data_IF_095421210800
#
_entry.id   IF_095421210800
#
_cell.length_a   1.000
_cell.length_b   1.000
_cell.length_c   1.000
_cell.angle_alpha   90.00
_cell.angle_beta   90.00
_cell.angle_gamma   90.00
#
_symmetry.space_group_name_H-M   'P 1'
#
loop_
_entity.id
_entity.type
_entity.pdbx_description
1 polymer ?
#
# COMPACT_ATOMS: atom_id res chain seq x y z
N UNK A 1 -11.74 -22.15 0.00
CA UNK A 1 -12.39 -21.53 1.26
C UNK A 1 -10.91 -21.76 2.13
N UNK A 2 -10.17 -22.29 2.35
CA UNK A 2 -8.74 -22.17 2.66
C UNK A 2 -8.35 -21.10 2.25
N UNK A 3 -7.94 -21.05 1.08
CA UNK A 3 -7.03 -19.63 0.01
C UNK A 3 -7.45 -18.45 0.69
N UNK A 4 -8.97 -18.09 1.12
CA UNK A 4 -9.84 -16.67 1.13
C UNK A 4 -9.40 -16.76 2.43
N UNK A 5 -9.17 -17.42 3.25
CA UNK A 5 -8.51 -17.11 4.77
C UNK A 5 -7.30 -17.05 5.30
N UNK A 6 -6.19 -17.43 4.15
CA UNK A 6 -4.62 -16.80 3.87
C UNK A 6 -4.65 -15.38 3.76
N UNK A 7 -5.47 -15.22 2.74
CA UNK A 7 -5.14 -13.72 2.17
C UNK A 7 -5.74 -12.45 3.33
N UNK A 8 -7.27 -13.09 3.93
CA UNK A 8 -7.37 -12.49 5.06
C UNK A 8 -6.52 -12.12 6.25
N UNK A 9 -5.87 -13.10 6.93
CA UNK A 9 -4.84 -13.31 7.52
C UNK A 9 -3.75 -11.95 7.32
N UNK A 10 -2.98 -12.44 6.46
CA UNK A 10 -2.45 -11.49 5.56
C UNK A 10 -2.49 -9.98 5.51
N UNK A 11 -3.73 -9.73 5.67
CA UNK A 11 -4.89 -8.30 5.27
C UNK A 11 -4.42 -7.79 7.08
N UNK A 12 -4.54 -8.84 7.66
CA UNK A 12 -5.05 -7.60 9.17
C UNK A 12 -3.28 -8.00 9.57
N UNK A 13 -2.72 -8.86 8.96
CA UNK A 13 -1.17 -8.38 9.92
C UNK A 13 -0.50 -7.02 9.05
N UNK A 14 -1.07 -6.69 7.84
CA UNK A 14 -0.57 -5.64 7.10
C UNK A 14 -1.10 -4.29 7.39
N UNK A 15 -2.09 -4.27 8.10
CA UNK A 15 -2.91 -2.85 8.29
C UNK A 15 -2.72 -2.94 9.83
N UNK A 16 -2.40 -3.97 10.74
CA UNK A 16 -1.77 -3.65 11.72
C UNK A 16 -0.53 -3.46 11.95
N UNK A 17 0.58 -3.49 11.26
CA UNK A 17 1.76 -3.01 10.94
C UNK A 17 1.82 -1.67 10.17
N UNK A 18 1.24 -1.26 9.20
CA UNK A 18 0.89 -0.03 9.16
C UNK A 18 0.61 0.74 10.19
N UNK A 19 -0.38 0.71 10.80
CA UNK A 19 -0.83 1.30 12.42
C UNK A 19 0.15 1.45 13.69
N UNK A 20 0.83 0.59 13.50
CA UNK A 20 2.30 0.32 14.11
C UNK A 20 3.25 1.31 13.47
N UNK A 21 3.29 1.45 12.43
CA UNK A 21 5.05 2.45 11.76
C UNK A 21 4.09 3.89 11.80
N UNK A 22 2.82 4.41 11.72
CA UNK A 22 2.08 5.58 12.20
C UNK A 22 1.88 6.73 13.61
N UNK A 23 2.41 5.04 14.95
CA UNK A 23 2.57 5.74 15.71
C UNK A 23 4.00 6.56 16.21
N UNK A 24 3.57 7.91 16.40
CA UNK A 24 4.89 8.79 16.84
C UNK A 24 5.51 8.36 18.14
N UNK A 25 6.76 8.00 18.24
CA UNK A 25 7.98 7.62 18.76
C UNK A 25 7.79 8.11 20.21
N UNK A 26 7.92 7.67 21.39
CA UNK A 26 7.84 8.68 22.62
C UNK A 26 8.94 9.41 22.64
N UNK A 27 10.19 9.13 22.65
CA UNK A 27 11.69 10.31 22.17
C UNK A 27 11.23 11.25 22.05
N UNK A 28 10.78 11.99 20.96
CA UNK A 28 10.26 13.28 20.53
C UNK A 28 9.77 13.94 21.26
N UNK A 29 8.77 12.98 21.95
CA UNK A 29 7.91 14.20 22.88
C UNK A 29 8.69 14.26 24.60
N UNK A 30 9.35 13.26 24.57
CA UNK A 30 10.20 13.87 25.37
C UNK A 30 11.27 14.42 25.80
N UNK A 31 11.77 14.71 24.43
CA UNK A 31 13.28 15.38 24.14
C UNK A 31 12.35 17.02 24.11
N UNK A 32 11.00 17.07 23.48
CA UNK A 32 9.92 18.45 23.50
C UNK A 32 10.09 19.24 25.02
N UNK A 33 9.23 17.91 26.38
CA UNK A 33 9.02 18.01 27.12
C UNK A 33 10.37 18.53 28.09
N UNK A 34 11.58 17.65 27.55
CA UNK A 34 12.41 17.79 28.72
C UNK A 34 12.94 19.48 28.39
N UNK A 35 13.41 19.92 26.78
CA UNK A 35 13.44 21.17 26.48
C UNK A 35 12.38 22.26 26.93
N UNK A 36 11.16 22.07 26.93
CA UNK A 36 10.10 23.15 27.28
C UNK A 36 10.67 22.94 29.60
N UNK A 37 10.78 22.16 29.94
CA UNK A 37 11.41 22.26 31.45
C UNK A 37 12.56 22.73 31.31
N UNK A 38 13.53 22.97 30.79
CA UNK A 38 14.86 23.42 30.71
C UNK A 38 14.72 24.95 30.33
N UNK A 39 13.98 24.88 29.46
CA UNK A 39 13.78 26.81 28.98
C UNK A 39 12.75 27.35 30.17
N UNK A 40 11.70 26.57 30.67
CA UNK A 40 11.43 27.02 32.06
C UNK A 40 11.76 27.46 33.20
N UNK A 41 12.94 26.80 32.99
CA UNK A 41 14.27 26.59 34.61
C UNK A 41 14.70 28.10 34.00
N UNK A 42 15.50 27.99 33.16
CA UNK A 42 15.68 29.33 32.70
C UNK A 42 15.33 30.59 32.66
N UNK A 43 13.99 30.54 32.31
CA UNK A 43 13.17 32.02 32.63
C UNK A 43 12.40 32.08 33.78
N UNK A 44 12.58 31.15 34.84
CA UNK A 44 12.18 31.30 35.71
C UNK A 44 12.66 32.56 36.90
N UNK A 45 13.76 32.55 36.23
CA UNK A 45 14.70 34.14 37.37
C UNK A 45 13.83 35.12 36.65
N UNK A 46 13.24 35.45 35.13
CA UNK A 46 12.88 36.39 34.53
C UNK A 46 11.50 37.06 35.43
N UNK A 47 10.86 36.02 36.43
CA UNK A 47 9.64 36.45 36.60
C UNK A 47 9.49 37.15 38.00
N UNK A 48 8.85 38.54 38.08
CA UNK A 48 8.82 39.09 39.21
C UNK A 48 8.38 38.51 40.91
N UNK A 49 9.10 38.74 41.57
CA UNK A 49 8.94 38.04 43.18
C UNK A 49 9.54 36.65 42.72
N UNK A 50 10.37 36.47 44.41
CA UNK A 50 10.47 35.16 44.42
C UNK A 50 9.70 34.36 44.95
N UNK A 51 8.42 34.71 45.24
CA UNK A 51 7.56 32.95 45.33
C UNK A 51 7.18 32.45 44.16
N UNK A 52 7.06 32.86 42.91
CA UNK A 52 6.78 33.02 41.40
C UNK A 52 7.95 32.72 40.92
N UNK A 53 9.52 32.80 41.25
CA UNK A 53 10.32 31.98 40.60
C UNK A 53 10.81 31.02 41.47
N UNK A 54 10.28 30.86 42.88
CA UNK A 54 10.30 29.18 43.24
C UNK A 54 9.33 28.66 42.68
N UNK A 55 7.97 28.74 42.54
CA UNK A 55 6.74 28.21 41.79
C UNK A 55 7.69 27.47 40.32
N UNK A 56 7.98 28.56 39.66
CA UNK A 56 8.17 27.69 38.19
C UNK A 56 9.64 27.19 38.30
N UNK A 57 10.19 27.48 38.97
CA UNK A 57 11.51 26.80 39.53
C UNK A 57 11.07 25.40 39.75
N UNK A 58 10.28 24.98 40.36
CA UNK A 58 9.82 23.95 41.16
C UNK A 58 9.04 22.93 40.04
N UNK A 59 8.11 23.30 39.24
CA UNK A 59 7.05 23.37 38.10
C UNK A 59 8.46 22.51 37.26
N UNK A 60 9.69 23.54 36.59
CA UNK A 60 10.53 22.98 35.46
C UNK A 60 10.97 21.87 36.13
N UNK A 61 12.01 21.62 37.16
CA UNK A 61 12.38 20.47 37.97
C UNK A 61 11.07 19.34 37.91
N UNK A 62 9.99 19.38 38.50
CA UNK A 62 9.25 18.63 38.47
C UNK A 62 9.04 17.78 37.04
N UNK A 63 8.81 18.78 36.12
CA UNK A 63 9.15 18.51 34.60
C UNK A 63 9.84 17.67 33.84
N UNK A 64 10.94 17.82 34.41
CA UNK A 64 12.28 17.33 33.82
C UNK A 64 12.84 16.47 35.03
N UNK A 65 12.33 15.93 35.99
CA UNK A 65 12.27 14.55 36.68
C UNK A 65 10.90 13.50 36.12
N UNK A 66 10.16 14.06 35.76
CA UNK A 66 8.81 13.41 34.95
C UNK A 66 9.47 12.72 33.65
N UNK A 67 10.28 13.72 32.81
CA UNK A 67 10.66 13.06 32.30
C UNK A 67 11.89 12.03 32.10
N UNK A 68 12.95 12.47 32.54
CA UNK A 68 13.78 11.31 33.59
C UNK A 68 13.31 9.62 33.84
N UNK A 69 12.16 9.85 35.01
CA UNK A 69 11.57 8.73 35.47
C UNK A 69 10.42 7.66 34.14
N UNK A 70 9.80 9.04 33.29
CA UNK A 70 9.17 8.26 32.08
C UNK A 70 10.32 7.47 31.16
N UNK A 71 10.99 8.60 31.02
CA UNK A 71 12.28 7.74 30.16
C UNK A 71 13.12 6.36 30.65
N UNK A 72 13.36 6.49 31.75
CA UNK A 72 13.95 4.90 32.33
C UNK A 72 12.73 3.83 32.58
N UNK A 73 11.43 4.58 32.49
CA UNK A 73 10.09 3.47 32.32
C UNK A 73 9.79 3.15 31.23
N UNK A 74 10.01 3.92 29.57
CA UNK A 74 10.54 3.53 28.88
C UNK A 74 11.25 2.28 28.01
N UNK A 75 12.10 2.01 28.94
CA UNK A 75 12.85 0.68 28.56
C UNK A 75 12.59 -0.50 29.11
N UNK A 76 11.56 -0.55 30.32
CA UNK A 76 10.98 -1.31 30.91
C UNK A 76 10.06 -1.92 30.73
N UNK A 77 8.64 -0.69 30.42
CA UNK A 77 7.35 -1.05 30.39
C UNK A 77 6.85 -0.29 29.12
N UNK A 78 7.51 -0.03 27.86
CA UNK A 78 7.08 1.00 26.86
C UNK A 78 5.38 1.22 26.71
N UNK A 79 4.85 0.42 27.06
CA UNK A 79 3.02 1.05 26.62
C UNK A 79 3.04 1.65 28.36
N UNK A 80 3.12 1.50 29.46
CA UNK A 80 3.33 2.01 30.87
C UNK A 80 3.44 3.90 30.89
N UNK A 81 4.82 3.73 29.84
CA UNK A 81 5.50 4.92 30.08
C UNK A 81 4.46 5.78 29.17
N UNK A 82 3.73 5.49 28.23
CA UNK A 82 3.01 6.12 26.81
C UNK A 82 1.83 6.89 27.99
N UNK A 83 1.17 5.54 28.88
CA UNK A 83 0.21 5.85 29.84
C UNK A 83 0.62 7.16 30.47
N UNK A 84 1.94 7.03 31.20
CA UNK A 84 2.88 7.80 31.90
C UNK A 84 2.53 9.23 31.75
N UNK A 85 3.19 9.86 30.38
CA UNK A 85 3.18 10.68 29.99
C UNK A 85 1.84 11.66 29.42
N UNK A 86 1.06 10.69 29.19
CA UNK A 86 -0.26 11.25 28.42
C UNK A 86 -1.09 11.52 30.21
N UNK A 87 -1.26 10.87 31.51
CA UNK A 87 -1.64 11.45 32.53
C UNK A 87 -0.55 12.65 33.41
N UNK A 88 0.41 12.70 32.98
CA UNK A 88 1.21 13.77 33.52
C UNK A 88 1.25 15.06 32.51
N UNK A 89 1.06 14.74 31.44
CA UNK A 89 0.62 16.36 30.53
C UNK A 89 -0.65 16.82 31.38
N UNK A 90 -1.67 15.82 31.47
CA UNK A 90 -3.05 16.37 32.22
C UNK A 90 -2.56 16.67 33.29
N UNK A 91 -2.25 16.28 34.35
CA UNK A 91 -1.81 16.31 36.00
C UNK A 91 -0.74 17.78 35.74
N UNK A 92 -0.09 18.05 34.67
CA UNK A 92 0.25 19.07 34.49
C UNK A 92 -0.23 20.76 34.49
N UNK A 93 -1.28 20.52 33.42
CA UNK A 93 -2.33 21.41 33.10
C UNK A 93 -3.14 21.27 34.25
N UNK A 94 -3.50 20.60 34.76
CA UNK A 94 -4.72 20.84 36.20
C UNK A 94 -3.89 21.18 37.27
N UNK A 95 -2.67 20.95 37.20
CA UNK A 95 -1.64 21.88 38.66
C UNK A 95 -1.14 23.29 38.24
N UNK A 96 -1.46 24.03 37.38
CA UNK A 96 -1.07 25.06 36.85
C UNK A 96 -1.81 25.74 37.22
N UNK A 97 -3.04 25.13 36.54
CA UNK A 97 -4.79 26.52 37.14
C UNK A 97 -5.13 26.11 38.61
N UNK A 98 -4.58 25.04 39.38
CA UNK A 98 -4.54 25.28 40.29
C UNK A 98 -3.65 25.63 41.62
N UNK A 99 -1.97 25.53 40.83
CA UNK A 99 -0.94 26.07 41.84
C UNK A 99 -0.46 27.59 41.33
N UNK A 100 -0.69 27.94 40.42
CA UNK A 100 0.22 28.85 39.45
C UNK A 100 -1.66 29.84 39.49
N UNK A 101 -2.38 29.98 39.62
CA UNK A 101 -4.11 30.57 39.24
C UNK A 101 -4.27 31.01 38.21
N UNK A 102 -3.23 30.37 36.90
CA UNK A 102 -3.40 30.64 35.50
C UNK A 102 -4.87 30.57 34.93
N UNK A 103 -5.74 31.39 34.52
CA UNK A 103 -7.23 31.31 34.12
C UNK A 103 -7.00 30.29 33.02
N UNK A 104 -7.57 29.68 32.28
CA UNK A 104 -7.92 29.06 31.39
C UNK A 104 -6.97 28.30 30.56
N UNK A 105 -5.66 27.83 31.47
CA UNK A 105 -4.78 26.82 31.29
C UNK A 105 -5.31 25.11 30.90
N UNK A 106 -6.39 25.05 32.00
CA UNK A 106 -7.07 23.74 31.89
C UNK A 106 -7.52 23.40 30.16
N UNK A 107 -8.18 24.58 29.55
CA UNK A 107 -7.84 24.53 28.03
C UNK A 107 -7.01 23.62 27.12
N UNK A 108 -5.90 23.19 27.45
CA UNK A 108 -4.73 22.88 27.02
C UNK A 108 -4.80 21.15 27.59
N UNK A 109 -5.52 20.45 28.32
CA UNK A 109 -6.04 19.64 28.75
C UNK A 109 -6.62 18.72 27.73
N UNK A 110 -6.76 19.20 26.18
CA UNK A 110 -7.23 19.02 25.55
C UNK A 110 -5.92 18.26 24.29
N UNK A 111 -4.98 18.03 24.51
CA UNK A 111 -3.35 18.29 24.17
C UNK A 111 -3.20 16.31 24.53
N UNK A 112 -3.96 16.21 25.78
CA UNK A 112 -3.04 15.17 26.09
C UNK A 112 -4.38 13.70 25.43
N UNK A 113 -5.53 14.18 25.17
CA UNK A 113 -5.80 12.86 24.50
C UNK A 113 -5.73 13.09 22.70
N UNK A 114 -5.24 14.28 22.34
CA UNK A 114 -4.32 14.42 21.30
C UNK A 114 -3.00 13.69 21.40
N UNK A 115 -2.49 13.70 22.26
CA UNK A 115 -1.29 12.73 22.34
C UNK A 115 -1.44 11.77 22.55
N UNK A 116 -2.30 10.82 23.43
CA UNK A 116 -3.15 9.72 23.19
C UNK A 116 -3.42 9.01 22.31
N UNK A 117 -3.94 9.68 21.26
CA UNK A 117 -4.22 9.13 19.94
C UNK A 117 -3.09 8.82 19.19
N UNK A 118 -1.68 9.03 19.11
CA UNK A 118 -0.51 9.52 18.43
C UNK A 118 0.26 8.74 19.25
N UNK A 119 0.15 8.20 19.78
CA UNK A 119 1.30 7.10 20.91
C UNK A 119 0.61 6.36 21.16
N UNK A 120 -0.52 6.18 21.07
CA UNK A 120 -0.95 4.53 21.40
C UNK A 120 -1.76 4.59 20.28
N UNK A 121 -3.26 5.04 20.27
CA UNK A 121 -4.47 4.64 19.57
C UNK A 121 -6.11 5.72 19.27
N UNK A 122 -6.39 5.63 18.71
CA UNK A 122 -8.01 6.32 18.64
C UNK A 122 -8.65 5.83 20.02
N UNK A 123 -8.59 4.69 19.96
CA UNK A 123 -9.55 4.56 21.61
C UNK A 123 -8.95 4.44 23.00
N UNK A 124 -7.63 4.84 23.00
CA UNK A 124 -6.91 5.16 24.37
C UNK A 124 -6.92 6.89 24.16
N UNK A 125 -7.56 7.44 23.09
CA UNK A 125 -7.45 9.01 23.26
C UNK A 125 -9.03 9.08 23.30
N UNK A 126 -10.29 8.18 23.80
CA UNK A 126 -11.46 8.56 24.14
C UNK A 126 -11.69 8.14 25.12
N UNK A 127 -10.75 7.39 25.64
CA UNK A 127 -10.64 6.51 27.16
C UNK A 127 -9.79 7.87 28.33
N UNK A 128 -8.42 8.34 27.67
CA UNK A 128 -8.15 9.58 28.24
C UNK A 128 -9.19 10.63 28.73
N UNK A 129 -9.40 11.08 26.98
CA UNK A 129 -10.55 12.52 27.29
C UNK A 129 -11.71 12.14 28.61
N UNK A 130 -12.34 10.64 28.28
CA UNK A 130 -13.42 10.57 29.30
C UNK A 130 -13.13 11.02 30.90
N UNK A 131 -11.36 9.65 31.26
CA UNK A 131 -11.17 10.62 32.49
C UNK A 131 -11.18 11.83 32.62
N UNK A 132 -9.87 12.22 31.98
CA UNK A 132 -10.13 13.74 32.22
C UNK A 132 -11.28 14.32 32.31
N UNK A 133 -12.79 14.33 31.48
CA UNK A 133 -13.68 15.03 31.45
C UNK A 133 -14.50 14.53 33.41
N UNK A 134 -14.06 13.29 33.76
CA UNK A 134 -14.53 12.67 35.01
C UNK A 134 -14.04 13.73 36.11
N UNK A 135 -12.40 13.66 36.09
CA UNK A 135 -11.81 14.03 36.82
C UNK A 135 -11.91 16.32 37.28
N UNK A 136 -12.46 16.56 35.71
CA UNK A 136 -12.64 17.77 35.83
C UNK A 136 -14.38 17.83 36.32
N UNK A 137 -15.30 17.24 35.90
CA UNK A 137 -16.29 17.45 36.49
C UNK A 137 -16.29 17.05 37.74
N UNK A 138 -15.75 16.16 38.62
CA UNK A 138 -15.59 15.86 40.20
C UNK A 138 -15.26 17.33 40.47
N UNK A 139 -14.05 17.56 40.06
CA UNK A 139 -13.84 19.45 40.19
C UNK A 139 -14.86 19.84 40.78
N UNK A 140 -15.59 20.61 39.94
CA UNK A 140 -16.21 21.40 39.21
C UNK A 140 -17.61 21.26 40.53
N UNK A 141 -18.15 20.03 40.87
CA UNK A 141 -19.22 19.56 41.70
C UNK A 141 -19.35 19.54 42.99
N UNK A 142 -17.57 19.49 43.34
CA UNK A 142 -17.49 19.25 44.54
C UNK A 142 -17.14 20.60 45.43
N UNK A 143 -17.64 21.14 46.15
CA UNK A 143 -17.77 22.46 46.92
C UNK A 143 -15.93 22.22 47.74
N UNK A 144 -15.17 21.30 47.82
CA UNK A 144 -13.86 21.40 48.46
C UNK A 144 -12.80 22.18 47.55
N UNK A 145 -13.15 21.70 46.26
CA UNK A 145 -12.12 21.72 45.21
C UNK A 145 -12.51 22.66 44.57
N UNK A 146 -13.62 23.58 44.76
CA UNK A 146 -13.88 24.88 44.19
C UNK A 146 -13.43 25.33 42.47
N UNK A 147 -13.42 24.00 41.64
CA UNK A 147 -13.23 24.59 40.06
C UNK A 147 -14.44 25.30 39.59
N UNK A 148 -13.80 26.65 39.06
CA UNK A 148 -15.22 27.31 38.51
C UNK A 148 -16.12 26.53 37.59
N UNK A 149 -17.12 26.37 37.66
CA UNK A 149 -18.13 26.02 36.57
C UNK A 149 -17.52 26.59 34.82
N UNK A 150 -17.92 27.76 34.67
CA UNK A 150 -17.19 28.33 33.38
C UNK A 150 -15.82 27.33 32.83
N UNK A 151 -14.87 27.87 33.57
CA UNK A 151 -13.96 26.96 33.71
C UNK A 151 -13.53 25.30 33.11
N UNK A 152 -13.96 24.81 33.94
CA UNK A 152 -14.65 22.93 33.82
C UNK A 152 -15.51 23.29 32.54
N UNK A 153 -16.67 23.96 32.35
CA UNK A 153 -17.55 23.77 30.84
C UNK A 153 -15.68 24.26 29.29
N UNK A 154 -15.61 25.09 29.69
CA UNK A 154 -14.15 25.74 28.33
C UNK A 154 -13.25 24.42 28.35
N UNK A 155 -12.73 23.66 29.36
CA UNK A 155 -12.26 22.68 29.38
C UNK A 155 -12.62 21.94 28.60
N UNK A 156 -13.95 21.72 28.76
CA UNK A 156 -14.80 19.85 28.70
C UNK A 156 -14.98 20.42 26.65
N UNK A 157 -15.27 21.54 26.29
CA UNK A 157 -15.41 22.04 24.80
C UNK A 157 -13.90 21.46 24.48
N UNK A 158 -13.05 22.05 25.13
CA UNK A 158 -11.34 22.07 24.40
C UNK A 158 -10.78 20.33 24.35
N UNK A 159 -11.44 19.34 25.38
CA UNK A 159 -11.26 18.14 25.27
C UNK A 159 -11.89 17.55 24.58
N UNK A 160 -13.09 17.90 24.56
CA UNK A 160 -13.96 16.94 22.93
C UNK A 160 -13.88 17.49 21.95
N UNK A 161 -13.72 18.80 21.87
CA UNK A 161 -13.06 19.66 19.94
C UNK A 161 -11.37 18.74 19.63
N UNK A 162 -10.85 18.66 20.91
CA UNK A 162 -9.79 18.23 20.30
C UNK A 162 -9.69 16.57 20.18
N UNK A 163 -10.45 15.84 20.66
CA UNK A 163 -10.77 14.50 20.40
C UNK A 163 -11.44 14.24 18.83
N UNK A 164 -12.51 15.47 18.57
CA UNK A 164 -13.09 15.47 17.40
C UNK A 164 -11.98 16.22 16.49
N UNK A 165 -11.42 16.57 16.27
CA UNK A 165 -9.81 17.25 15.54
C UNK A 165 -9.62 15.53 15.16
N UNK A 166 -8.96 15.20 16.51
CA UNK A 166 -8.63 13.73 16.13
C UNK A 166 -8.92 13.15 15.48
N UNK A 167 -10.10 12.57 15.85
CA UNK A 167 -11.35 11.61 15.07
C UNK A 167 -10.95 11.95 13.47
N UNK A 168 -11.21 13.43 12.85
CA UNK A 168 -11.77 13.57 11.27
C UNK A 168 -10.50 13.55 11.09
N UNK A 169 -8.64 13.97 11.73
CA UNK A 169 -7.59 13.57 11.10
C UNK A 169 -7.57 11.64 10.77
N UNK A 170 -8.00 11.21 11.93
CA UNK A 170 -7.68 10.20 12.01
C UNK A 170 -8.26 8.89 11.00
N UNK A 171 -9.65 9.15 10.83
CA UNK A 171 -10.94 8.54 9.62
C UNK A 171 -10.07 8.47 8.28
N UNK A 172 -9.81 9.68 7.45
CA UNK A 172 -9.06 9.40 6.34
C UNK A 172 -7.95 8.71 6.46
N UNK A 173 -6.78 8.95 7.24
CA UNK A 173 -5.73 8.26 7.32
C UNK A 173 -5.65 6.71 7.36
N UNK A 174 -6.45 6.06 8.05
CA UNK A 174 -6.87 4.68 8.26
C UNK A 174 -7.70 4.60 7.04
N UNK A 175 -8.81 5.35 6.44
CA UNK A 175 -9.47 4.86 5.01
C UNK A 175 -8.18 4.96 3.78
N UNK A 176 -7.38 5.57 4.08
CA UNK A 176 -6.38 5.73 2.93
C UNK A 176 -5.25 4.20 3.30
N UNK A 177 -4.96 4.15 4.11
CA UNK A 177 -4.26 3.34 4.61
C UNK A 177 -5.14 1.17 3.85
N UNK A 178 -6.16 1.49 4.09
CA UNK A 178 -6.93 0.10 3.99
C UNK A 178 -7.01 0.36 2.21
N UNK A 179 -7.40 1.42 1.59
CA UNK A 179 -7.33 1.47 0.10
C UNK A 179 -6.14 1.60 -0.48
N UNK A 180 -5.17 1.77 -0.09
CA UNK A 180 -3.48 1.78 -0.18
C UNK A 180 -3.28 0.10 -0.79
N UNK A 181 -3.11 -0.53 0.14
CA UNK A 181 -3.47 -2.07 -0.01
C UNK A 181 -4.30 -2.51 -0.94
N UNK A 182 -5.55 -2.10 -0.95
CA UNK A 182 -6.44 -2.74 -2.42
C UNK A 182 -5.98 -2.21 -3.76
N UNK A 183 -5.03 -1.50 -3.69
CA UNK A 183 -4.60 -0.74 -5.17
C UNK A 183 -3.13 -1.49 -4.96
N UNK A 184 -2.26 -1.29 -4.14
CA UNK A 184 -0.92 -2.28 -4.53
C UNK A 184 -1.86 -3.61 -4.83
N UNK A 185 -2.66 -4.38 -4.68
CA UNK A 185 -3.05 -5.77 -4.89
C UNK A 185 -3.57 -5.05 -6.16
N UNK A 186 -4.69 -4.46 -6.58
CA UNK A 186 -4.67 -4.49 -7.74
C UNK A 186 -3.68 -4.77 -8.83
N UNK A 187 -2.79 -3.60 -8.63
CA UNK A 187 -1.42 -2.93 -9.57
C UNK A 187 -0.79 -4.49 -9.38
N UNK A 188 -0.15 -5.23 -8.69
CA UNK A 188 0.15 -6.37 -8.81
C UNK A 188 -0.34 -7.32 -9.75
N UNK A 189 -1.90 -7.75 -9.91
CA UNK A 189 -2.84 -8.68 -10.64
C UNK A 189 -2.77 -7.90 -11.92
N UNK A 190 -2.75 -6.85 -12.75
CA UNK A 190 -2.46 -6.35 -13.63
C UNK A 190 -1.26 -6.30 -14.43
N UNK A 191 -0.07 -6.47 -12.98
CA UNK A 191 1.38 -6.89 -13.70
C UNK A 191 1.63 -8.12 -14.08
N UNK A 192 0.63 -8.90 -13.62
CA UNK A 192 0.86 -10.39 -13.83
C UNK A 192 0.13 -10.77 -15.02
N UNK A 193 -1.13 -10.33 -15.24
CA UNK A 193 -1.97 -10.37 -16.32
C UNK A 193 -1.23 -9.91 -17.48
N UNK A 194 -0.41 -8.62 -17.39
CA UNK A 194 0.11 -8.22 -18.81
C UNK A 194 1.54 -9.33 -19.02
N UNK A 195 2.32 -9.94 -18.04
CA UNK A 195 3.09 -10.80 -17.97
C UNK A 195 2.58 -12.20 -19.24
N UNK A 196 1.42 -12.66 -18.71
CA UNK A 196 1.07 -13.90 -18.92
C UNK A 196 0.61 -13.18 -20.50
N UNK A 197 0.12 -12.16 -20.75
CA UNK A 197 -0.58 -12.03 -22.05
C UNK A 197 0.81 -11.88 -23.41
N UNK A 198 1.92 -11.29 -22.42
CA UNK A 198 2.91 -11.19 -23.25
C UNK A 198 3.41 -12.70 -23.75
N UNK A 199 3.82 -13.61 -22.53
CA UNK A 199 3.87 -15.09 -22.77
C UNK A 199 3.26 -15.28 -23.88
N UNK A 200 2.14 -15.58 -23.59
CA UNK A 200 0.81 -15.87 -25.16
C UNK A 200 0.93 -15.30 -26.15
N UNK A 201 1.49 -14.14 -26.33
CA UNK A 201 1.85 -13.39 -27.63
C UNK A 201 3.05 -14.13 -27.92
N UNK A 202 3.94 -14.04 -27.24
CA UNK A 202 5.43 -15.04 -27.78
C UNK A 202 5.72 -16.38 -28.30
N UNK A 203 4.51 -16.95 -27.47
CA UNK A 203 4.30 -18.23 -27.81
C UNK A 203 3.53 -18.35 -29.49
N UNK A 204 2.74 -17.38 -29.58
CA UNK A 204 1.62 -17.10 -30.68
C UNK A 204 2.48 -16.56 -32.32
N UNK A 205 3.27 -15.98 -31.58
CA UNK A 205 3.84 -15.76 -32.62
C UNK A 205 5.44 -16.65 -33.08
N UNK A 206 5.89 -17.72 -32.06
CA UNK A 206 6.61 -18.93 -32.13
C UNK A 206 5.85 -19.74 -33.43
N UNK A 207 5.25 -20.17 -33.21
CA UNK A 207 3.93 -20.67 -33.88
C UNK A 207 3.26 -20.28 -35.03
N UNK A 208 3.26 -19.21 -35.35
CA UNK A 208 3.34 -18.63 -36.51
C UNK A 208 4.68 -18.62 -38.07
N UNK A 209 5.18 -18.56 -36.70
CA UNK A 209 7.09 -18.78 -37.27
C UNK A 209 7.16 -20.19 -37.48
N UNK A 210 6.85 -20.63 -37.20
CA UNK A 210 6.63 -22.54 -37.79
C UNK A 210 6.38 -22.65 -38.33
N UNK A 211 4.83 -22.73 -38.27
CA UNK A 211 3.35 -23.06 -39.69
C UNK A 211 4.20 -21.77 -40.56
N UNK A 212 4.83 -21.19 -41.03
CA UNK A 212 5.23 -20.15 -42.16
C UNK A 212 6.14 -20.68 -42.86
N UNK A 213 7.10 -21.07 -41.52
CA UNK A 213 8.40 -22.25 -42.69
C UNK A 213 8.23 -23.57 -43.00
N UNK A 214 6.87 -24.29 -42.40
CA UNK A 214 6.43 -25.37 -43.31
C UNK A 214 5.70 -25.07 -44.18
N UNK A 215 4.68 -24.22 -44.65
CA UNK A 215 4.13 -23.46 -45.18
C UNK A 215 5.21 -23.01 -46.61
N UNK A 216 6.46 -22.91 -46.67
CA UNK A 216 7.35 -22.52 -47.16
C UNK A 216 8.17 -24.15 -47.93
N UNK A 217 8.40 -24.47 -47.26
CA UNK A 217 9.05 -26.14 -47.26
C UNK A 217 7.90 -26.73 -48.12
N UNK A 218 6.79 -26.68 -48.11
CA UNK A 218 5.78 -27.48 -49.00
C UNK A 218 5.69 -27.08 -50.02
N UNK A 219 5.30 -25.56 -50.35
CA UNK A 219 5.21 -25.24 -51.55
C UNK A 219 6.53 -25.27 -52.61
N UNK A 220 7.54 -25.12 -52.01
CA UNK A 220 9.12 -25.52 -52.45
C UNK A 220 9.13 -27.00 -52.94
N UNK A 221 8.53 -28.08 -52.31
CA UNK A 221 8.30 -29.30 -52.79
C UNK A 221 7.19 -29.22 -53.60
N UNK A 222 6.07 -28.70 -53.63
CA UNK A 222 5.02 -28.47 -54.93
C UNK A 222 5.84 -28.48 -55.97
N UNK A 223 6.48 -27.17 -56.10
CA UNK A 223 6.70 -26.65 -57.07
C UNK A 223 7.75 -27.57 -57.74
N UNK A 224 9.00 -28.30 -57.03
CA UNK A 224 9.39 -29.27 -57.25
C UNK A 224 8.72 -30.53 -58.07
N UNK A 225 7.49 -30.83 -57.39
CA UNK A 225 6.99 -32.07 -57.97
C UNK A 225 6.63 -31.77 -59.22
N UNK A 226 5.85 -30.13 -59.21
CA UNK A 226 5.04 -29.48 -60.44
C UNK A 226 6.14 -29.81 -61.57
N UNK A 227 7.28 -29.70 -61.61
CA UNK A 227 8.41 -29.49 -62.04
C UNK A 227 8.26 -30.53 -63.13
N UNK A 228 8.74 -32.31 -62.11
CA UNK A 228 8.79 -33.56 -62.76
C UNK A 228 7.51 -33.63 -63.03
N UNK A 229 6.41 -33.55 -62.86
CA UNK A 229 5.65 -34.05 -63.82
C UNK A 229 4.96 -33.10 -65.58
N UNK A 230 5.61 -32.09 -65.00
CA UNK A 230 5.54 -31.13 -66.59
C UNK A 230 6.78 -31.45 -67.55
N UNK A 231 7.64 -32.03 -66.67
CA UNK A 231 8.75 -32.64 -67.61
C UNK A 231 8.09 -34.51 -68.10
N UNK A 232 7.57 -35.13 -67.02
CA UNK A 232 7.33 -36.28 -67.37
C UNK A 232 6.18 -36.42 -68.58
N UNK A 233 5.47 -35.13 -68.56
CA UNK A 233 4.55 -35.04 -69.82
C UNK A 233 5.13 -34.68 -71.11
N UNK A 234 5.85 -34.07 -70.81
CA UNK A 234 7.05 -33.61 -72.18
C UNK A 234 6.90 -34.52 -73.00
N UNK A 235 8.07 -35.54 -71.81
CA UNK A 235 8.64 -36.33 -72.62
C UNK A 235 7.63 -37.79 -73.18
N UNK A 236 6.63 -37.70 -72.22
CA UNK A 236 5.57 -38.59 -73.12
C UNK A 236 4.96 -38.17 -74.48
N UNK A 237 4.27 -36.93 -74.53
CA UNK A 237 3.76 -36.20 -75.79
C UNK A 237 4.89 -36.03 -76.60
N UNK A 238 6.33 -36.62 -76.82
CA UNK A 238 7.66 -36.12 -77.02
C UNK A 238 7.56 -37.76 -77.70
N UNK A 239 7.85 -38.48 -77.00
CA UNK A 239 7.61 -40.10 -76.55
C UNK A 239 6.08 -40.74 -78.05
N UNK A 240 5.27 -40.49 -77.65
CA UNK A 240 3.83 -40.61 -78.45
C UNK A 240 4.16 -39.99 -80.00
N UNK A 241 4.66 -39.04 -80.14
CA UNK A 241 4.39 -38.00 -81.49
C UNK A 241 5.83 -39.00 -82.20
N UNK A 242 6.94 -38.89 -81.48
CA UNK A 242 8.07 -40.06 -82.05
C UNK A 242 7.63 -40.91 -83.10
N UNK A 243 7.17 -41.62 -81.76
CA UNK A 243 6.61 -43.48 -82.11
C UNK A 243 5.57 -43.30 -82.94
N UNK A 244 4.35 -42.40 -83.45
CA UNK A 244 3.63 -42.19 -84.35
C UNK A 244 3.97 -41.88 -85.64
N UNK A 245 5.45 -40.87 -85.27
CA UNK A 245 5.87 -40.75 -87.03
C UNK A 245 6.24 -41.61 -87.50
N UNK A 246 7.32 -42.77 -86.37
CA UNK A 246 8.37 -43.88 -87.08
C UNK A 246 7.99 -45.11 -87.59
N UNK A 247 6.48 -45.09 -86.91
CA UNK A 247 5.17 -46.31 -87.22
C UNK A 247 4.21 -46.12 -88.77
N UNK A 248 4.04 -44.63 -89.11
CA UNK A 248 3.62 -44.17 -90.25
C UNK A 248 4.46 -44.06 -91.45
N UNK A 249 5.91 -44.40 -91.45
CA UNK A 249 6.56 -45.30 -92.76
C UNK A 249 6.48 -46.52 -93.08
N UNK A 250 6.79 -47.78 -92.19
CA UNK A 250 6.42 -48.57 -92.54
C UNK A 250 4.75 -49.43 -92.48
N UNK A 251 4.08 -48.64 -91.85
CA UNK A 251 2.02 -48.96 -92.25
C UNK A 251 2.24 -48.00 -93.35
N UNK A 252 2.46 -47.18 -93.89
CA UNK A 252 2.37 -47.04 -95.19
C UNK A 252 3.29 -47.87 -96.32
N UNK A 253 4.05 -48.40 -96.14
CA UNK A 253 4.37 -49.47 -96.91
C UNK A 253 3.59 -50.52 -96.98
N UNK A 254 3.43 -50.76 -96.07
CA UNK A 254 2.78 -52.16 -95.41
C UNK A 254 1.29 -52.06 -96.70
N UNK A 255 0.64 -50.95 -96.29
CA UNK A 255 -0.78 -50.62 -96.66
C UNK A 255 -0.37 -50.74 -98.55
N UNK A 256 0.55 -49.65 -98.84
CA UNK A 256 1.19 -49.83 -100.25
C UNK A 256 1.30 -51.51 -101.23
N UNK A 257 1.79 -52.20 -99.97
CA UNK A 257 2.47 -53.44 -100.81
C UNK A 257 0.99 -54.33 -100.81
N UNK A 258 -0.02 -54.31 -99.94
CA UNK A 258 -1.23 -54.68 -99.24
C UNK A 258 -2.15 -54.58 -100.68
N UNK A 259 -2.24 -52.97 -101.09
CA UNK A 259 -2.90 -52.33 -102.31
C UNK A 259 -2.17 -52.92 -103.56
N UNK A 260 -1.41 -53.00 -103.86
CA UNK A 260 -0.35 -53.59 -105.20
C UNK A 260 -1.11 -55.38 -104.88
N UNK A 261 -0.87 -56.11 -104.27
CA UNK A 261 -1.15 -57.15 -103.83
C UNK A 261 -3.07 -57.28 -104.38
N UNK A 262 -3.50 -56.41 -104.26
CA UNK A 262 -5.29 -56.81 -104.54
C UNK A 262 -5.10 -56.56 -106.00
N UNK A 263 -4.97 -55.28 -106.35
CA UNK A 263 -4.47 -54.40 -107.63
C UNK A 263 -4.36 -55.63 -108.95
N UNK A 264 -3.00 -56.69 -108.63
CA UNK A 264 -2.67 -57.53 -109.52
C UNK A 264 -3.00 -58.78 -108.68
N UNK A 265 -4.29 -59.63 -108.96
CA UNK A 265 -4.20 -61.15 -108.30
C UNK A 265 -3.43 -61.92 -108.95
#
# INVERSE_FOLDING_TARGET
MAATRGVEETMLDRVTSFEADLRVSLRPVLTILAVAGIALLLFSSVFPGLEAQSQYGALAVAVLLFCLVTGLLETWQPLLARWAVIAGLFAVTYLLERWLRLPGVLVLAGLSPALAASLISFPAAALAAAGELIVIGVSAASASIGLDVSVAALAAVGILGALGVVYALYRPVHQLGVWLEEYFDRAQRLVEEARDRRARLEEALDNLATANRQLALANERMAALRQIAEEAQRARTAFVANVSHEFRTPLNMIVGLVDIMIENP
#
